data_IF_698502339000
#
_entry.id   IF_698502339000
#
_cell.length_a   1.000
_cell.length_b   1.000
_cell.length_c   1.000
_cell.angle_alpha   90.00
_cell.angle_beta   90.00
_cell.angle_gamma   90.00
#
_symmetry.space_group_name_H-M   'P 1'
#
loop_
_entity.id
_entity.type
_entity.pdbx_description
1 polymer ?
#
# COMPACT_ATOMS: atom_id res chain seq x y z
N UNK A 1 -89.95 -47.99 -13.48
CA UNK A 1 -91.07 -46.47 -13.88
C UNK A 1 -90.29 -44.95 -13.40
N UNK A 2 -90.15 -44.54 -14.62
CA UNK A 2 -90.68 -42.97 -14.17
C UNK A 2 -89.04 -42.46 -13.25
N UNK A 3 -88.50 -41.27 -13.82
CA UNK A 3 -88.44 -40.12 -14.82
C UNK A 3 -87.37 -39.14 -14.48
N UNK A 4 -87.72 -38.17 -15.94
CA UNK A 4 -86.48 -37.34 -15.98
C UNK A 4 -86.61 -36.19 -15.71
N UNK A 5 -85.44 -35.20 -15.40
CA UNK A 5 -84.97 -33.88 -15.41
C UNK A 5 -83.83 -33.38 -14.45
N UNK A 6 -82.92 -32.58 -14.23
CA UNK A 6 -82.72 -31.61 -15.46
C UNK A 6 -81.60 -30.70 -15.20
N UNK A 7 -81.27 -30.13 -15.77
CA UNK A 7 -80.73 -28.83 -15.41
C UNK A 7 -78.78 -28.23 -14.86
N UNK A 8 -78.25 -28.69 -16.78
CA UNK A 8 -76.82 -27.93 -15.90
C UNK A 8 -76.49 -26.87 -15.94
N UNK A 9 -75.83 -26.08 -14.88
CA UNK A 9 -75.65 -24.69 -14.45
C UNK A 9 -74.31 -24.40 -14.89
N UNK A 10 -73.97 -23.48 -16.20
CA UNK A 10 -72.64 -23.45 -15.91
C UNK A 10 -71.63 -22.29 -15.06
N UNK A 11 -70.95 -22.24 -14.36
CA UNK A 11 -70.20 -21.43 -13.38
C UNK A 11 -69.25 -20.90 -14.52
N UNK A 12 -68.99 -19.80 -14.84
CA UNK A 12 -68.38 -18.74 -14.98
C UNK A 12 -67.75 -18.29 -14.58
N UNK A 13 -66.33 -18.35 -13.37
CA UNK A 13 -65.36 -17.48 -12.77
C UNK A 13 -65.00 -16.43 -13.62
N UNK A 14 -65.15 -15.41 -13.61
CA UNK A 14 -64.32 -14.48 -13.85
C UNK A 14 -63.58 -14.21 -12.98
N UNK A 15 -62.18 -14.47 -13.32
CA UNK A 15 -60.67 -13.87 -12.58
C UNK A 15 -60.67 -11.97 -12.90
N UNK A 16 -61.10 -11.16 -12.23
CA UNK A 16 -60.41 -10.26 -12.74
C UNK A 16 -58.44 -10.29 -12.02
N UNK A 17 -58.07 -9.96 -13.42
CA UNK A 17 -56.96 -9.76 -13.05
C UNK A 17 -56.20 -8.01 -12.84
N UNK A 18 -56.65 -8.38 -11.58
CA UNK A 18 -56.01 -6.73 -11.30
C UNK A 18 -54.19 -6.10 -11.75
N UNK A 19 -53.78 -4.94 -12.50
CA UNK A 19 -53.15 -4.91 -13.40
C UNK A 19 -52.30 -4.08 -11.69
N UNK A 20 -51.40 -4.97 -11.36
CA UNK A 20 -50.38 -4.40 -10.65
C UNK A 20 -49.34 -3.27 -11.33
N UNK A 21 -49.81 -1.92 -11.18
CA UNK A 21 -48.71 -0.62 -11.52
C UNK A 21 -47.56 -1.13 -10.59
N UNK A 22 -46.76 -1.82 -11.25
CA UNK A 22 -45.38 -1.61 -10.89
C UNK A 22 -44.91 0.03 -10.87
N UNK A 23 -44.72 0.47 -9.72
CA UNK A 23 -43.99 1.55 -9.57
C UNK A 23 -43.25 1.76 -10.56
N UNK A 24 -42.61 2.53 -11.49
CA UNK A 24 -41.09 2.74 -11.89
C UNK A 24 -40.25 3.36 -10.57
N UNK A 25 -39.39 2.38 -10.39
CA UNK A 25 -38.02 2.46 -9.65
C UNK A 25 -37.54 3.79 -10.21
N UNK A 26 -37.23 4.58 -9.29
CA UNK A 26 -36.76 5.95 -9.22
C UNK A 26 -35.18 6.01 -9.21
N UNK A 27 -34.63 5.91 -11.00
CA UNK A 27 -33.13 5.31 -10.19
C UNK A 27 -32.36 6.96 -10.10
N UNK A 28 -31.73 7.56 -9.78
CA UNK A 28 -30.86 8.55 -9.05
C UNK A 28 -29.81 8.46 -9.71
N UNK A 29 -28.89 8.86 -10.80
CA UNK A 29 -27.61 9.31 -11.44
C UNK A 29 -26.71 10.11 -10.29
N UNK A 30 -25.69 9.50 -10.18
CA UNK A 30 -24.80 10.01 -9.36
C UNK A 30 -23.48 10.38 -10.17
N UNK A 31 -23.29 11.71 -10.66
CA UNK A 31 -22.02 11.68 -11.38
C UNK A 31 -20.86 12.00 -10.29
N UNK A 32 -19.75 11.29 -11.27
CA UNK A 32 -18.09 11.65 -10.62
C UNK A 32 -17.83 11.40 -9.12
N UNK A 33 -18.54 10.07 -8.68
CA UNK A 33 -18.51 9.44 -6.99
C UNK A 33 -16.95 9.50 -7.29
N UNK A 34 -15.92 10.22 -6.15
CA UNK A 34 -14.94 9.43 -6.15
C UNK A 34 -15.03 8.65 -4.54
N UNK A 35 -14.01 7.42 -4.60
CA UNK A 35 -14.13 6.32 -3.55
C UNK A 35 -13.07 5.07 -3.85
N UNK A 36 -12.83 4.38 -2.84
CA UNK A 36 -12.10 3.05 -2.79
C UNK A 36 -13.37 2.30 -3.08
N UNK A 37 -12.62 1.26 -3.95
CA UNK A 37 -13.77 -0.41 -4.62
C UNK A 37 -13.29 -1.73 -3.10
N UNK A 38 -14.18 -1.85 -2.85
CA UNK A 38 -14.33 -3.21 -1.86
C UNK A 38 -14.37 -3.91 -2.36
N UNK A 39 -14.11 -5.49 -2.30
CA UNK A 39 -14.80 -6.33 -2.28
C UNK A 39 -15.41 -6.95 -1.23
N UNK A 40 -16.41 -7.40 -1.02
CA UNK A 40 -17.10 -8.09 0.17
C UNK A 40 -17.60 -9.39 0.29
N UNK A 41 -17.13 -10.17 -1.29
CA UNK A 41 -16.95 -11.56 -1.00
C UNK A 41 -16.25 -12.10 -2.50
N UNK A 42 -16.62 -12.87 -3.34
CA UNK A 42 -16.24 -13.61 -4.58
C UNK A 42 -16.79 -12.78 -5.78
N UNK A 43 -17.88 -12.25 -5.47
CA UNK A 43 -18.49 -11.55 -6.61
C UNK A 43 -19.47 -10.50 -6.05
N UNK A 44 -18.98 -9.77 -5.19
CA UNK A 44 -19.42 -8.45 -4.30
C UNK A 44 -18.88 -7.16 -4.41
N UNK A 45 -18.95 -6.13 -5.44
CA UNK A 45 -18.14 -5.45 -5.16
C UNK A 45 -18.84 -4.08 -4.63
N UNK A 46 -18.40 -2.79 -4.02
CA UNK A 46 -18.63 -1.84 -3.67
C UNK A 46 -17.27 -0.75 -3.96
N UNK A 47 -18.44 0.08 -3.70
CA UNK A 47 -17.29 1.84 -3.57
C UNK A 47 -17.96 2.32 -2.58
N UNK A 48 -16.86 2.79 -1.70
CA UNK A 48 -16.96 3.49 -0.25
C UNK A 48 -16.42 4.96 -0.65
N UNK A 49 -18.09 5.94 -0.79
CA UNK A 49 -16.84 7.27 -1.22
C UNK A 49 -16.06 7.97 -0.16
N UNK A 50 -15.51 9.18 -0.12
CA UNK A 50 -14.66 9.74 0.65
C UNK A 50 -16.09 10.28 2.32
N UNK A 51 -17.23 10.21 1.79
CA UNK A 51 -18.08 10.97 2.58
C UNK A 51 -18.64 9.26 3.54
N UNK A 52 -18.22 7.92 3.50
CA UNK A 52 -18.46 7.13 4.26
C UNK A 52 -19.80 6.40 4.05
N UNK A 53 -20.20 6.89 2.26
CA UNK A 53 -21.39 6.14 1.55
C UNK A 53 -20.65 4.94 0.91
N UNK A 54 -21.60 3.71 1.34
CA UNK A 54 -21.30 2.30 0.39
C UNK A 54 -22.05 2.26 -0.58
N UNK A 55 -21.95 2.05 -2.03
CA UNK A 55 -22.34 1.80 -3.35
C UNK A 55 -22.43 0.27 -3.73
N UNK A 56 -23.18 -0.34 -3.58
CA UNK A 56 -23.14 -1.89 -3.92
C UNK A 56 -22.99 -1.88 -5.61
N UNK A 57 -22.02 -2.33 -6.20
CA UNK A 57 -21.52 -2.40 -7.75
C UNK A 57 -22.29 -3.49 -8.47
N UNK A 58 -22.94 -4.03 -9.26
CA UNK A 58 -23.03 -4.95 -9.81
C UNK A 58 -22.12 -6.02 -10.27
N UNK A 59 -20.58 -5.19 -10.49
CA UNK A 59 -19.51 -5.73 -10.90
C UNK A 59 -18.49 -4.96 -10.38
N UNK A 60 -17.20 -5.81 -11.17
CA UNK A 60 -15.92 -4.94 -10.69
C UNK A 60 -15.74 -3.77 -11.52
N UNK A 61 -15.43 -2.92 -11.21
CA UNK A 61 -15.22 -1.87 -11.91
C UNK A 61 -14.02 -2.25 -13.00
N UNK A 62 -14.31 -1.29 -13.85
CA UNK A 62 -13.41 -1.53 -15.20
C UNK A 62 -12.60 -0.13 -15.31
N UNK A 63 -11.18 -0.08 -15.48
CA UNK A 63 -10.66 0.97 -16.20
C UNK A 63 -10.92 1.33 -17.50
N UNK A 64 -10.14 2.37 -17.97
CA UNK A 64 -10.50 3.40 -19.14
C UNK A 64 -9.86 1.94 -20.50
N UNK A 65 -9.24 1.18 -19.99
CA UNK A 65 -8.50 0.23 -21.02
C UNK A 65 -9.17 -0.84 -20.74
N UNK A 66 -10.36 -0.89 -19.80
CA UNK A 66 -11.28 -2.15 -19.88
C UNK A 66 -10.56 -3.19 -19.05
N UNK A 67 -9.30 -2.74 -18.16
CA UNK A 67 -9.04 -3.73 -17.26
C UNK A 67 -9.34 -3.85 -15.72
N UNK A 68 -9.72 -4.82 -14.97
CA UNK A 68 -10.30 -4.85 -13.87
C UNK A 68 -9.37 -4.37 -12.78
N UNK A 69 -10.52 -3.78 -12.04
CA UNK A 69 -9.97 -2.35 -11.04
C UNK A 69 -9.51 -3.27 -9.74
N UNK A 70 -8.38 -3.60 -9.43
CA UNK A 70 -8.67 -3.95 -7.39
C UNK A 70 -9.38 -3.50 -6.65
N UNK A 71 -9.55 -4.24 -5.96
CA UNK A 71 -9.81 -3.38 -4.61
C UNK A 71 -8.78 -2.90 -3.61
N UNK A 72 -9.26 -1.94 -3.28
CA UNK A 72 -8.23 -1.18 -2.78
C UNK A 72 -8.18 0.35 -3.06
N UNK A 73 -8.34 0.09 -4.49
CA UNK A 73 -8.21 1.01 -5.66
C UNK A 73 -9.06 2.41 -5.43
N UNK A 74 -8.47 3.41 -5.71
CA UNK A 74 -9.45 4.91 -5.39
C UNK A 74 -9.66 4.74 -6.71
N UNK A 75 -10.99 5.32 -7.42
CA UNK A 75 -11.94 4.92 -8.26
C UNK A 75 -12.93 6.47 -8.39
N UNK A 76 -12.77 6.90 -9.29
CA UNK A 76 -14.23 8.04 -9.82
C UNK A 76 -15.05 7.46 -11.36
N UNK A 77 -16.65 7.09 -10.01
CA UNK A 77 -17.61 6.16 -11.04
C UNK A 77 -18.64 7.04 -11.58
N UNK A 78 -19.06 7.08 -12.35
CA UNK A 78 -20.57 7.35 -12.55
C UNK A 78 -21.60 6.22 -12.14
N UNK A 79 -22.48 6.47 -11.34
CA UNK A 79 -22.99 5.37 -10.94
C UNK A 79 -24.40 5.87 -11.07
N UNK A 80 -25.28 4.84 -11.87
CA UNK A 80 -26.69 4.88 -11.33
C UNK A 80 -27.55 3.94 -10.93
N UNK A 81 -28.04 4.78 -9.35
CA UNK A 81 -28.29 3.49 -8.40
C UNK A 81 -29.72 3.90 -8.04
N UNK A 82 -30.44 2.92 -8.12
CA UNK A 82 -31.86 2.79 -7.46
C UNK A 82 -31.81 3.02 -6.13
N UNK A 83 -33.54 3.99 -5.60
CA UNK A 83 -33.08 4.30 -4.52
C UNK A 83 -33.61 3.11 -3.49
N UNK A 84 -32.61 3.11 -2.48
CA UNK A 84 -33.08 1.43 -1.27
C UNK A 84 -34.71 1.43 -1.35
N UNK A 85 -35.35 0.63 -1.54
CA UNK A 85 -36.90 0.48 -1.29
C UNK A 85 -37.04 -0.20 0.09
N UNK A 86 -37.00 0.89 0.77
CA UNK A 86 -37.39 0.76 2.09
C UNK A 86 -36.46 0.82 3.40
N UNK A 87 -36.21 1.63 3.60
CA UNK A 87 -35.81 2.82 5.01
C UNK A 87 -34.48 2.29 5.27
N UNK A 88 -33.69 0.85 4.56
CA UNK A 88 -32.10 0.19 4.88
C UNK A 88 -31.47 1.76 4.66
N UNK A 89 -30.69 2.17 5.59
CA UNK A 89 -29.71 4.24 5.74
C UNK A 89 -28.67 3.65 4.81
N UNK A 90 -27.91 2.26 4.60
CA UNK A 90 -26.75 1.97 4.41
C UNK A 90 -26.42 1.24 3.12
N UNK A 91 -26.83 0.99 2.34
CA UNK A 91 -26.68 0.90 0.75
C UNK A 91 -27.49 1.00 -0.18
N UNK A 92 -26.94 2.03 -1.44
CA UNK A 92 -27.25 2.08 -2.63
C UNK A 92 -26.95 0.77 -3.47
N UNK A 93 -28.28 0.34 -4.31
CA UNK A 93 -27.36 -0.55 -5.59
C UNK A 93 -27.48 -0.07 -6.62
N UNK A 94 -26.58 -0.07 -7.27
CA UNK A 94 -25.99 0.65 -8.73
C UNK A 94 -25.86 -0.39 -9.77
N UNK A 95 -26.93 -0.22 -10.74
CA UNK A 95 -27.25 -1.00 -11.83
C UNK A 95 -25.62 -1.27 -12.96
N UNK A 96 -25.93 0.46 -12.84
CA UNK A 96 -24.52 0.50 -14.21
C UNK A 96 -23.58 1.33 -13.46
N UNK A 97 -22.55 0.86 -13.67
CA UNK A 97 -21.34 1.80 -13.32
C UNK A 97 -20.71 1.91 -14.63
N UNK A 98 -20.52 3.52 -15.05
CA UNK A 98 -19.69 3.59 -15.66
C UNK A 98 -18.21 3.25 -15.81
N UNK A 99 -17.62 3.69 -17.12
CA UNK A 99 -15.87 3.15 -17.09
C UNK A 99 -15.17 3.73 -15.79
N UNK A 100 -14.68 3.03 -15.13
CA UNK A 100 -13.73 3.82 -13.81
C UNK A 100 -12.47 4.67 -14.26
N UNK A 101 -12.85 5.67 -13.98
CA UNK A 101 -11.08 5.97 -14.17
C UNK A 101 -10.63 6.16 -12.54
N UNK A 102 -9.56 4.97 -12.72
CA UNK A 102 -8.75 4.58 -11.58
C UNK A 102 -8.15 6.32 -11.26
N UNK A 103 -8.71 6.87 -9.74
CA UNK A 103 -8.05 8.20 -8.81
C UNK A 103 -7.00 7.52 -8.85
N UNK A 104 -5.69 7.67 -9.40
CA UNK A 104 -4.41 7.30 -9.17
C UNK A 104 -3.72 8.31 -7.96
N UNK A 105 -3.68 7.08 -6.82
CA UNK A 105 -3.61 7.78 -5.20
C UNK A 105 -2.20 9.10 -5.49
N UNK A 106 -2.79 9.65 -4.09
CA UNK A 106 -1.80 11.07 -4.63
C UNK A 106 -0.43 10.95 -4.77
N UNK A 107 0.95 12.02 -5.16
CA UNK A 107 2.08 11.55 -5.13
C UNK A 107 2.64 11.32 -3.57
N UNK A 108 3.77 10.32 -3.64
CA UNK A 108 4.16 10.65 -2.38
C UNK A 108 5.10 11.98 -1.98
N UNK A 109 4.32 11.95 -0.36
CA UNK A 109 4.26 13.53 -0.05
C UNK A 109 6.24 13.19 0.83
N UNK A 110 7.08 14.32 0.46
CA UNK A 110 8.36 14.54 1.05
C UNK A 110 8.13 14.48 2.90
N UNK A 111 8.89 13.82 3.32
CA UNK A 111 9.07 13.80 4.46
C UNK A 111 10.53 14.25 5.10
N UNK A 112 11.01 15.05 4.85
CA UNK A 112 12.11 15.85 5.56
C UNK A 112 11.45 16.35 6.33
N UNK A 113 12.91 16.45 7.51
CA UNK A 113 12.16 17.31 8.74
C UNK A 113 10.87 16.82 9.26
N UNK A 114 10.37 15.54 9.27
CA UNK A 114 9.02 15.56 9.88
C UNK A 114 9.32 14.77 11.08
N UNK A 115 8.31 15.58 12.10
CA UNK A 115 8.58 14.62 13.24
C UNK A 115 7.12 14.48 13.81
N UNK A 116 6.75 12.65 14.26
CA UNK A 116 5.56 12.54 14.20
C UNK A 116 5.25 12.13 15.43
N UNK A 117 3.64 12.81 16.10
CA UNK A 117 3.07 12.03 17.32
C UNK A 117 2.24 11.31 16.84
N UNK A 118 2.69 9.92 17.06
CA UNK A 118 1.59 8.56 17.27
C UNK A 118 0.80 8.51 18.12
N UNK A 119 -0.20 8.29 17.49
CA UNK A 119 -0.84 7.61 18.76
C UNK A 119 -1.88 6.16 18.18
N UNK A 120 -0.87 5.02 19.25
CA UNK A 120 -1.69 3.47 18.84
C UNK A 120 -2.53 3.09 20.13
N UNK A 121 -3.61 3.22 19.29
CA UNK A 121 -4.94 2.51 19.99
C UNK A 121 -5.19 0.84 19.68
N UNK A 122 -4.82 0.51 20.84
CA UNK A 122 -5.00 -1.42 21.37
C UNK A 122 -6.23 -1.47 21.57
N UNK A 123 -7.18 -2.28 20.28
CA UNK A 123 -8.66 -2.54 20.40
C UNK A 123 -8.92 -3.62 21.02
N UNK A 124 -9.65 -4.02 22.13
CA UNK A 124 -10.20 -5.24 22.37
C UNK A 124 -11.62 -5.27 22.16
N UNK A 125 -12.36 -6.19 21.97
CA UNK A 125 -14.01 -6.25 22.13
C UNK A 125 -14.25 -6.88 23.57
N UNK A 126 -15.57 -6.83 23.86
CA UNK A 126 -15.76 -6.99 24.80
C UNK A 126 -17.25 -7.99 25.03
N UNK A 127 -18.47 -8.62 25.58
CA UNK A 127 -19.67 -8.62 25.61
C UNK A 127 -19.34 -9.98 24.81
N UNK A 128 -20.51 -10.74 23.61
CA UNK A 128 -20.52 -11.68 22.76
C UNK A 128 -19.44 -11.93 22.05
N UNK A 129 -18.38 -10.85 21.79
CA UNK A 129 -17.58 -11.55 20.73
C UNK A 129 -16.47 -10.91 21.62
N UNK A 130 -16.11 -11.53 22.32
CA UNK A 130 -15.44 -10.90 23.45
C UNK A 130 -13.73 -11.65 22.88
N UNK A 131 -12.86 -10.55 22.46
CA UNK A 131 -11.71 -10.79 21.73
C UNK A 131 -10.80 -9.82 22.62
N UNK A 132 -9.21 -10.49 22.78
CA UNK A 132 -8.46 -9.37 23.59
C UNK A 132 -7.48 -8.98 22.56
N UNK A 133 -7.11 -7.71 23.01
CA UNK A 133 -6.35 -6.81 22.16
C UNK A 133 -4.94 -7.52 22.31
N UNK A 134 -3.75 -6.85 21.85
CA UNK A 134 -2.41 -7.79 22.14
C UNK A 134 -2.24 -6.44 23.69
N UNK A 135 -1.21 -6.83 23.92
CA UNK A 135 -0.40 -6.18 25.50
C UNK A 135 -0.23 -4.77 24.72
N UNK A 136 -0.95 -4.26 25.37
CA UNK A 136 -0.56 -2.39 25.20
C UNK A 136 1.22 -2.21 25.58
N UNK A 137 1.55 -2.76 26.64
CA UNK A 137 2.72 -2.42 27.11
C UNK A 137 3.85 -3.06 26.03
N UNK A 138 3.61 -4.21 25.70
CA UNK A 138 4.60 -4.73 24.43
C UNK A 138 4.57 -3.59 23.08
N UNK A 139 3.03 -3.32 23.26
CA UNK A 139 3.19 -2.67 21.88
C UNK A 139 3.91 -1.23 21.88
N UNK A 140 3.78 -0.55 22.99
CA UNK A 140 4.57 0.43 23.23
C UNK A 140 5.61 0.33 23.61
N UNK A 141 6.18 -0.68 24.23
CA UNK A 141 7.45 -1.35 23.76
C UNK A 141 8.30 -1.34 23.03
N UNK A 142 7.29 -2.11 21.94
CA UNK A 142 8.14 -2.34 20.50
C UNK A 142 8.29 -0.95 19.76
N UNK A 143 7.54 0.16 20.11
CA UNK A 143 7.41 1.34 19.67
C UNK A 143 8.67 2.03 20.28
N UNK A 144 8.75 2.23 21.54
CA UNK A 144 9.81 3.14 21.80
C UNK A 144 10.99 2.76 22.40
N UNK A 145 11.08 1.55 22.94
CA UNK A 145 12.45 1.24 23.32
C UNK A 145 13.46 1.46 23.14
N UNK A 146 14.96 1.59 23.33
CA UNK A 146 15.98 1.45 22.86
C UNK A 146 15.97 0.71 21.86
N UNK A 147 16.57 1.40 20.26
CA UNK A 147 16.25 -0.03 18.74
C UNK A 147 15.11 -0.36 18.65
N UNK A 148 14.11 0.14 19.29
CA UNK A 148 12.91 0.10 19.04
C UNK A 148 12.40 0.56 17.32
N UNK A 149 11.27 0.77 16.93
CA UNK A 149 10.65 1.65 15.31
C UNK A 149 10.83 2.57 15.44
N UNK A 150 10.78 3.34 16.69
CA UNK A 150 11.09 4.54 16.44
C UNK A 150 12.54 5.35 16.40
N UNK A 151 13.51 4.69 17.21
CA UNK A 151 14.83 3.98 16.28
C UNK A 151 14.93 4.02 15.08
N UNK A 152 14.36 2.72 14.35
CA UNK A 152 14.64 2.61 13.32
C UNK A 152 14.18 3.43 12.11
N UNK A 153 13.12 4.10 12.33
CA UNK A 153 12.39 5.07 11.38
C UNK A 153 13.46 6.11 11.43
N UNK A 154 13.76 6.87 12.78
CA UNK A 154 15.11 7.93 12.76
C UNK A 154 16.41 7.01 11.99
N UNK A 155 16.84 5.96 12.08
CA UNK A 155 18.02 5.68 11.53
C UNK A 155 17.72 5.25 10.09
N UNK A 156 16.73 4.93 9.38
CA UNK A 156 16.88 4.46 7.99
C UNK A 156 16.48 6.03 7.16
N UNK A 157 15.83 6.96 7.99
CA UNK A 157 15.53 8.03 7.52
C UNK A 157 16.93 8.95 7.54
N UNK A 158 17.96 8.82 8.03
CA UNK A 158 19.31 9.59 8.35
C UNK A 158 18.89 11.31 9.37
N UNK A 159 18.01 10.58 10.10
CA UNK A 159 16.91 11.89 10.68
C UNK A 159 15.99 12.49 10.32
N UNK A 160 15.43 12.16 9.20
CA UNK A 160 14.97 12.92 8.27
C UNK A 160 13.41 12.63 8.70
N UNK A 161 13.18 11.63 9.60
CA UNK A 161 11.88 11.35 10.07
C UNK A 161 11.81 10.91 10.94
N UNK A 162 11.20 10.97 12.22
CA UNK A 162 11.67 10.47 13.47
C UNK A 162 9.87 10.88 14.27
N UNK A 163 9.66 9.41 15.03
CA UNK A 163 8.54 9.71 16.33
C UNK A 163 9.34 10.65 17.37
N UNK A 164 8.58 11.37 17.62
CA UNK A 164 8.26 11.94 18.93
C UNK A 164 7.90 11.25 20.21
N UNK A 165 8.49 10.90 20.51
CA UNK A 165 8.59 9.40 22.01
C UNK A 165 7.81 10.56 23.23
N UNK A 166 8.18 11.58 23.17
CA UNK A 166 6.90 12.48 24.12
C UNK A 166 5.55 12.74 24.00
N UNK A 167 5.09 12.57 22.76
CA UNK A 167 4.17 13.27 22.28
C UNK A 167 2.99 11.82 21.84
N UNK A 168 4.10 11.20 21.50
CA UNK A 168 3.40 9.55 21.57
C UNK A 168 3.33 8.93 22.14
N UNK A 169 1.91 7.89 22.29
CA UNK A 169 1.39 7.39 23.33
C UNK A 169 0.83 5.72 23.16
N UNK A 170 0.95 4.94 23.99
CA UNK A 170 -0.01 3.99 23.28
C UNK A 170 -1.32 3.68 23.94
N UNK A 171 -2.34 3.03 24.40
CA UNK A 171 -3.62 3.64 24.63
C UNK A 171 -4.74 2.41 24.40
N UNK A 172 -4.95 1.27 24.83
CA UNK A 172 -6.51 0.48 24.97
C UNK A 172 -7.59 1.05 25.20
N UNK A 173 -8.34 0.76 24.38
CA UNK A 173 -9.48 1.05 24.12
C UNK A 173 -10.48 -0.50 23.82
N UNK A 174 -11.92 -0.37 24.83
CA UNK A 174 -12.81 -1.45 24.87
C UNK A 174 -14.03 -1.13 23.54
N UNK A 175 -14.16 -1.89 22.90
CA UNK A 175 -15.36 -1.51 21.68
C UNK A 175 -16.19 -2.90 22.03
N UNK A 176 -17.61 -2.33 22.36
CA UNK A 176 -18.57 -3.04 22.17
C UNK A 176 -18.77 -3.55 20.73
N UNK A 177 -18.68 -5.26 20.23
CA UNK A 177 -18.92 -5.01 18.69
C UNK A 177 -20.50 -4.85 18.50
N UNK A 178 -19.96 -4.30 17.14
CA UNK A 178 -21.14 -4.53 15.71
C UNK A 178 -20.94 -4.89 14.75
N UNK A 179 -21.74 -5.10 13.75
CA UNK A 179 -21.64 -6.19 12.43
C UNK A 179 -20.62 -5.27 12.35
N UNK A 180 -20.27 -4.10 11.54
CA UNK A 180 -19.57 -3.13 10.96
C UNK A 180 -17.24 -3.56 11.19
N UNK A 181 -17.99 -3.34 13.02
CA UNK A 181 -16.50 -4.17 13.73
C UNK A 181 -15.89 -4.97 13.03
N UNK A 182 -16.76 -6.32 13.37
CA UNK A 182 -16.94 -8.01 12.99
C UNK A 182 -16.85 -8.01 11.33
N UNK A 183 -17.22 -6.96 10.23
CA UNK A 183 -16.40 -7.01 9.12
C UNK A 183 -15.63 -6.66 8.39
N UNK A 184 -14.59 -5.86 9.72
CA UNK A 184 -13.67 -5.49 9.42
C UNK A 184 -13.73 -4.08 8.68
N UNK A 185 -14.50 -3.24 8.81
CA UNK A 185 -14.85 -2.02 8.11
C UNK A 185 -13.59 -0.76 8.67
N UNK A 186 -12.10 -0.66 8.56
CA UNK A 186 -11.51 0.38 8.76
C UNK A 186 -12.00 1.61 9.33
N UNK A 187 -12.97 2.26 8.72
CA UNK A 187 -13.49 3.74 9.13
C UNK A 187 -14.31 3.48 10.42
N UNK A 188 -15.24 2.47 10.31
CA UNK A 188 -15.55 2.38 11.67
C UNK A 188 -15.25 1.66 12.75
N UNK A 189 -13.63 0.88 12.83
CA UNK A 189 -12.88 0.67 13.70
C UNK A 189 -12.26 1.81 14.19
N UNK A 190 -11.97 3.21 12.99
CA UNK A 190 -11.19 3.76 13.66
C UNK A 190 -11.97 5.30 14.47
N UNK A 191 -13.29 5.05 13.89
CA UNK A 191 -14.25 6.15 14.87
C UNK A 191 -14.66 5.04 16.42
N UNK A 192 -14.52 4.47 15.65
CA UNK A 192 -15.25 3.69 17.27
C UNK A 192 -13.88 3.59 18.19
N UNK A 193 -12.61 3.38 17.88
CA UNK A 193 -11.69 3.27 18.72
C UNK A 193 -11.46 4.92 18.94
N UNK A 194 -11.50 5.91 18.00
CA UNK A 194 -11.08 7.10 18.53
C UNK A 194 -12.27 8.05 18.97
N UNK A 195 -13.53 7.39 19.21
CA UNK A 195 -14.35 8.13 20.43
C UNK A 195 -14.00 7.74 21.87
N UNK A 196 -13.84 5.70 21.61
CA UNK A 196 -13.50 4.99 23.23
C UNK A 196 -12.40 5.80 24.09
N UNK A 197 -11.13 6.29 22.96
CA UNK A 197 -10.10 6.84 23.50
C UNK A 197 -10.51 8.64 23.87
N UNK A 198 -11.25 9.40 23.01
CA UNK A 198 -11.91 10.78 23.58
C UNK A 198 -12.51 10.63 25.13
N UNK A 199 -12.99 9.57 25.47
CA UNK A 199 -14.09 9.22 26.30
C UNK A 199 -12.93 8.83 27.58
N UNK A 200 -11.36 8.41 27.49
CA UNK A 200 -11.34 8.67 28.65
C UNK A 200 -9.54 9.64 28.66
N UNK A 201 -10.24 10.33 27.92
CA UNK A 201 -9.42 12.22 27.81
C UNK A 201 -8.46 12.63 26.56
N UNK A 202 -8.00 11.12 26.08
CA UNK A 202 -6.72 11.44 24.62
C UNK A 202 -7.60 12.55 24.01
N UNK A 203 -6.94 13.47 23.64
CA UNK A 203 -6.64 14.29 22.43
C UNK A 203 -6.12 13.64 21.48
N UNK A 204 -7.12 12.89 20.38
CA UNK A 204 -6.93 12.37 19.39
C UNK A 204 -6.17 13.43 17.94
N UNK A 205 -7.16 14.50 18.20
CA UNK A 205 -6.32 15.58 17.38
C UNK A 205 -4.98 16.03 17.49
N UNK A 206 -4.17 16.16 18.32
CA UNK A 206 -3.03 16.21 18.86
C UNK A 206 -1.93 15.43 18.63
N UNK A 207 -2.43 14.15 17.49
CA UNK A 207 -1.19 13.22 17.36
C UNK A 207 -1.44 13.29 15.54
N UNK A 208 -0.80 13.72 14.73
CA UNK A 208 -0.41 13.30 13.41
C UNK A 208 -0.34 12.19 12.64
N UNK A 209 -0.48 11.17 13.29
CA UNK A 209 -0.44 9.63 12.56
C UNK A 209 -1.10 8.82 13.67
N UNK A 210 -2.42 7.91 13.23
CA UNK A 210 -2.86 7.23 13.88
C UNK A 210 -2.69 5.71 13.69
N UNK A 211 -2.17 4.50 14.60
CA UNK A 211 -2.72 3.22 14.50
C UNK A 211 -3.07 2.44 14.78
N UNK A 212 -4.16 1.49 14.27
CA UNK A 212 -4.94 0.56 15.16
C UNK A 212 -5.05 -0.63 15.33
N UNK A 213 -4.26 -1.22 16.55
CA UNK A 213 -4.54 -2.38 16.77
C UNK A 213 -5.42 -3.62 16.74
N UNK A 214 -5.70 -4.66 16.38
CA UNK A 214 -6.98 -4.90 15.93
C UNK A 214 -7.26 -6.28 17.33
N UNK A 215 -8.11 -6.34 17.29
CA UNK A 215 -7.98 -7.71 18.65
C UNK A 215 -7.63 -9.12 17.75
N UNK A 216 -7.80 -9.97 18.47
CA UNK A 216 -6.90 -11.38 18.27
C UNK A 216 -7.93 -11.76 17.71
N UNK A 217 -8.43 -12.61 16.70
CA UNK A 217 -9.56 -13.22 15.59
C UNK A 217 -10.23 -12.62 14.93
N UNK A 218 -9.67 -11.29 14.84
CA UNK A 218 -10.75 -10.51 13.97
C UNK A 218 -9.33 -10.48 12.52
N UNK A 219 -8.80 -11.19 12.79
CA UNK A 219 -7.37 -10.66 11.61
C UNK A 219 -7.72 -11.75 10.42
N UNK A 220 -7.81 -13.26 10.89
CA UNK A 220 -9.02 -13.73 9.91
C UNK A 220 -9.82 -13.60 9.13
N UNK A 221 -10.78 -13.05 9.94
CA UNK A 221 -11.92 -12.02 8.99
C UNK A 221 -11.88 -11.08 8.15
N UNK A 222 -10.45 -10.47 8.59
CA UNK A 222 -9.93 -8.86 7.87
C UNK A 222 -9.34 -9.62 6.26
N UNK A 223 -8.61 -10.88 6.36
CA UNK A 223 -7.77 -10.98 5.12
C UNK A 223 -6.65 -10.16 5.04
N UNK A 224 -5.86 -9.25 5.84
CA UNK A 224 -4.60 -8.73 5.96
C UNK A 224 -3.74 -9.15 6.51
N UNK A 225 -2.59 -8.94 5.27
CA UNK A 225 -1.60 -9.86 5.33
C UNK A 225 -0.70 -8.66 6.54
N UNK A 226 -0.96 -9.11 8.04
CA UNK A 226 0.12 -8.13 8.94
C UNK A 226 -0.63 -6.82 9.07
N UNK A 227 -1.30 -6.18 8.01
CA UNK A 227 -1.76 -4.89 8.36
C UNK A 227 -2.37 -4.09 7.21
N UNK A 228 -3.02 -3.06 7.30
CA UNK A 228 -3.52 -1.98 6.16
C UNK A 228 -3.06 -0.65 6.43
N UNK A 229 -3.01 0.26 5.71
CA UNK A 229 -2.67 2.03 5.88
C UNK A 229 -3.10 2.37 4.54
N UNK A 230 -3.52 3.91 5.22
CA UNK A 230 -4.19 4.55 4.00
C UNK A 230 -2.78 5.21 3.17
N UNK A 231 -2.90 5.53 2.05
CA UNK A 231 -1.79 5.80 0.65
C UNK A 231 -2.47 7.14 -0.16
N UNK A 232 -1.84 8.20 0.08
CA UNK A 232 -1.26 8.94 1.40
C UNK A 232 -2.69 9.02 2.69
N UNK A 233 -2.54 9.31 3.73
CA UNK A 233 -3.42 8.93 5.10
C UNK A 233 -2.47 9.77 6.26
N UNK A 234 -3.57 9.03 7.52
CA UNK A 234 -2.60 9.34 8.57
C UNK A 234 -3.21 7.79 9.40
N UNK A 235 -3.71 7.23 8.95
CA UNK A 235 -4.24 5.93 9.44
C UNK A 235 -3.57 5.14 8.95
N UNK A 236 -3.20 3.98 10.10
CA UNK A 236 -2.98 2.77 9.85
C UNK A 236 -3.32 1.37 10.96
N UNK A 237 -3.70 0.31 10.51
CA UNK A 237 -4.25 -1.17 10.89
C UNK A 237 -3.51 -2.16 10.96
N UNK A 238 -3.32 -2.58 12.22
CA UNK A 238 -2.42 -3.49 12.09
C UNK A 238 -2.99 -4.90 12.96
N UNK A 239 -2.19 -6.34 12.56
CA UNK A 239 -2.73 -7.35 13.04
C UNK A 239 -2.02 -7.14 15.10
N UNK A 240 -2.64 -8.15 15.48
CA UNK A 240 -2.29 -7.69 16.72
C UNK A 240 -0.91 -9.09 17.36
N UNK A 241 -0.39 -9.58 16.08
CA UNK A 241 0.83 -10.59 16.10
C UNK A 241 2.39 -10.10 15.62
N UNK A 242 3.09 -11.43 15.09
CA UNK A 242 3.91 -11.41 14.65
C UNK A 242 4.19 -10.98 13.57
N UNK A 243 3.04 -10.75 12.64
CA UNK A 243 3.10 -10.03 11.35
C UNK A 243 2.48 -9.27 11.16
N UNK A 244 1.86 -8.74 12.23
CA UNK A 244 1.30 -7.03 12.18
C UNK A 244 1.89 -6.21 12.99
N UNK A 245 1.65 -5.72 14.40
CA UNK A 245 1.92 -4.41 15.11
C UNK A 245 3.17 -5.14 15.45
N UNK A 246 3.84 -6.28 15.64
CA UNK A 246 5.55 -6.42 16.69
C UNK A 246 5.94 -6.66 14.88
N UNK A 247 5.86 -6.29 14.10
CA UNK A 247 7.05 -6.59 12.81
C UNK A 247 7.30 -5.45 12.52
N UNK A 248 8.60 -4.86 12.57
CA UNK A 248 8.77 -3.99 12.23
C UNK A 248 9.35 -3.63 10.81
N UNK A 249 9.32 -4.26 9.92
CA UNK A 249 9.08 -4.27 8.74
C UNK A 249 7.73 -3.49 8.20
N UNK A 250 6.27 -4.40 8.86
CA UNK A 250 5.31 -4.19 8.60
C UNK A 250 4.51 -2.48 9.27
N UNK A 251 5.41 -2.27 10.24
CA UNK A 251 5.09 -0.96 11.19
C UNK A 251 5.61 -0.19 10.42
N UNK A 252 7.15 -0.05 9.89
CA UNK A 252 7.72 0.96 8.88
C UNK A 252 6.68 0.85 7.57
N UNK A 253 6.28 -0.03 7.02
CA UNK A 253 5.53 -0.29 5.78
C UNK A 253 4.21 0.28 6.15
N UNK A 254 3.40 0.35 6.66
CA UNK A 254 1.92 1.23 7.19
C UNK A 254 2.31 2.53 7.08
N UNK A 255 3.17 2.63 7.93
CA UNK A 255 3.55 4.40 8.76
C UNK A 255 4.01 5.33 7.18
N UNK A 256 4.44 4.11 6.19
CA UNK A 256 5.36 5.14 5.33
C UNK A 256 4.07 4.80 3.88
N UNK A 257 3.10 3.97 3.86
CA UNK A 257 2.45 4.42 3.21
C UNK A 257 1.41 5.30 3.66
N UNK A 258 1.35 5.98 4.84
CA UNK A 258 0.91 7.05 4.88
C UNK A 258 1.03 8.49 4.25
N UNK A 259 2.44 8.13 3.82
CA UNK A 259 2.96 9.25 2.95
C UNK A 259 3.06 9.06 1.47
N UNK A 260 2.25 8.31 1.04
CA UNK A 260 2.30 7.63 -0.54
C UNK A 260 3.43 7.05 -1.03
N UNK A 261 4.11 6.01 -0.25
CA UNK A 261 4.94 5.15 -1.19
C UNK A 261 4.16 3.60 -0.39
N UNK A 262 4.58 3.39 -2.03
CA UNK A 262 3.43 1.97 -2.10
C UNK A 262 4.25 1.15 -2.24
N UNK A 263 3.62 -0.46 -2.10
CA UNK A 263 4.21 -1.69 -2.04
C UNK A 263 5.34 -2.12 -2.92
N UNK A 264 6.84 -2.53 -2.34
CA UNK A 264 7.91 -3.03 -3.03
C UNK A 264 7.05 -4.07 -4.07
N UNK A 265 7.59 -4.35 -4.76
CA UNK A 265 7.26 -5.76 -6.17
C UNK A 265 8.41 -6.65 -6.58
N UNK A 266 8.35 -7.93 -6.79
CA UNK A 266 9.27 -8.54 -6.82
C UNK A 266 8.75 -9.97 -8.01
N UNK A 267 9.48 -9.91 -8.99
CA UNK A 267 8.86 -11.39 -10.08
C UNK A 267 7.27 -11.06 -9.98
N UNK A 268 6.65 -9.65 -10.36
CA UNK A 268 5.88 -9.46 -10.66
C UNK A 268 4.98 -10.05 -9.22
N UNK A 269 4.89 -10.01 -7.99
CA UNK A 269 4.13 -9.81 -6.67
C UNK A 269 4.27 -9.05 -5.83
N UNK A 270 3.21 -8.00 -5.89
CA UNK A 270 3.27 -7.00 -4.92
C UNK A 270 4.05 -7.48 -2.89
N UNK A 271 4.26 -6.72 -2.77
CA UNK A 271 4.96 -6.82 -1.15
C UNK A 271 6.21 -8.13 -1.28
N UNK A 272 6.46 -8.52 -2.46
CA UNK A 272 7.44 -9.50 -2.13
C UNK A 272 8.77 -9.62 -2.00
N UNK A 273 9.09 -8.20 -2.35
CA UNK A 273 10.65 -7.41 -1.69
C UNK A 273 10.93 -7.63 -0.51
N UNK A 274 12.25 -8.90 -0.76
CA UNK A 274 12.45 -8.80 0.95
C UNK A 274 13.68 -8.07 1.42
N UNK A 275 14.02 -6.93 0.86
CA UNK A 275 15.22 -5.96 0.57
C UNK A 275 14.94 -4.91 1.33
N UNK A 276 13.62 -4.82 1.53
CA UNK A 276 12.59 -3.67 1.56
C UNK A 276 11.46 -3.25 2.95
N UNK A 277 11.58 -2.70 3.78
CA UNK A 277 10.43 -2.54 4.61
C UNK A 277 8.88 -2.27 3.79
N UNK A 278 9.34 -1.80 2.44
CA UNK A 278 8.07 -1.88 1.45
C UNK A 278 7.47 -2.98 0.94
N UNK A 279 8.41 -4.02 0.86
CA UNK A 279 7.76 -5.33 1.12
C UNK A 279 7.91 -6.12 2.19
N UNK A 280 8.33 -7.77 1.87
CA UNK A 280 8.20 -8.73 3.14
C UNK A 280 9.74 -8.22 4.17
N UNK A 281 10.48 -7.59 3.95
CA UNK A 281 11.65 -7.15 4.40
C UNK A 281 11.63 -6.68 5.77
N UNK A 282 12.52 -6.39 6.66
CA UNK A 282 12.74 -6.15 8.03
C UNK A 282 13.39 -4.59 7.66
N UNK A 283 14.09 -4.56 6.49
CA UNK A 283 15.09 -3.72 6.69
C UNK A 283 14.52 -2.28 6.04
N UNK A 284 15.30 -0.98 6.21
CA UNK A 284 15.24 -0.13 5.64
C UNK A 284 14.85 0.29 3.79
N UNK A 285 13.68 0.93 4.09
CA UNK A 285 13.52 1.63 2.62
C UNK A 285 14.44 1.16 1.25
N UNK A 286 14.29 0.82 0.27
CA UNK A 286 15.22 0.51 -0.97
C UNK A 286 16.15 1.66 -1.48
N UNK A 287 16.76 2.16 -2.37
CA UNK A 287 17.16 3.00 -2.63
C UNK A 287 16.31 3.73 -3.84
N UNK A 288 15.46 3.96 -4.71
CA UNK A 288 14.37 4.57 -5.04
C UNK A 288 13.24 5.07 -3.91
N UNK A 289 12.91 4.12 -2.93
CA UNK A 289 12.25 4.66 -1.76
C UNK A 289 12.66 5.52 -1.00
N UNK A 290 13.73 5.53 -0.92
CA UNK A 290 14.86 6.34 0.07
C UNK A 290 14.94 7.28 -0.74
N UNK A 291 15.15 7.75 -2.19
CA UNK A 291 15.36 8.75 -3.39
C UNK A 291 14.02 9.40 -3.02
N UNK A 292 12.43 8.79 -3.12
CA UNK A 292 11.12 9.35 -3.10
C UNK A 292 10.95 10.19 -2.05
N UNK A 293 11.09 9.69 -0.97
CA UNK A 293 11.22 9.94 0.40
C UNK A 293 11.79 11.21 0.95
N UNK A 294 13.17 11.66 -0.23
CA UNK A 294 13.92 12.43 -0.16
C UNK A 294 14.62 12.46 1.30
N UNK A 295 14.97 11.00 1.32
CA UNK A 295 16.11 10.60 2.80
C UNK A 295 17.11 10.44 2.20
N UNK A 296 17.65 9.91 1.08
CA UNK A 296 18.60 9.77 0.28
C UNK A 296 18.79 10.27 -1.18
N UNK A 297 19.76 10.60 -1.73
CA UNK A 297 20.17 10.93 -3.11
C UNK A 297 21.11 10.25 -3.63
N UNK A 298 20.89 10.33 -5.47
CA UNK A 298 21.92 9.77 -5.91
C UNK A 298 22.95 10.38 -5.90
N UNK A 299 24.30 9.47 -5.83
CA UNK A 299 26.03 10.62 -6.00
C UNK A 299 26.16 9.82 -6.99
N UNK A 300 25.90 9.58 -8.23
CA UNK A 300 25.59 9.89 -9.68
C UNK A 300 24.06 9.52 -10.64
N UNK A 301 24.13 10.28 -11.21
CA UNK A 301 22.93 9.93 -12.19
C UNK A 301 23.23 9.45 -13.99
N UNK A 302 22.95 8.48 -14.31
CA UNK A 302 23.39 8.27 -15.54
C UNK A 302 22.58 8.03 -16.47
N UNK A 303 22.65 8.63 -17.82
CA UNK A 303 22.21 8.67 -18.76
C UNK A 303 23.23 8.55 -20.31
N UNK A 304 22.35 8.30 -21.40
CA UNK A 304 23.06 8.06 -22.75
C UNK A 304 24.11 8.99 -22.91
N UNK A 305 24.14 9.96 -22.88
CA UNK A 305 25.01 11.70 -22.65
C UNK A 305 25.88 11.28 -22.06
N UNK A 306 25.91 10.40 -21.08
CA UNK A 306 27.20 9.91 -19.65
C UNK A 306 28.00 9.10 -19.75
N UNK A 307 27.34 7.78 -20.54
CA UNK A 307 28.00 6.23 -20.89
C UNK A 307 27.75 6.18 -22.38
N UNK A 308 28.41 6.46 -23.44
CA UNK A 308 29.03 6.34 -24.36
C UNK A 308 29.38 5.11 -24.53
N UNK A 309 28.72 4.16 -25.66
CA UNK A 309 28.72 2.86 -26.25
C UNK A 309 30.02 2.47 -25.60
N UNK A 310 30.97 0.98 -25.36
CA UNK A 310 31.77 0.23 -25.24
C UNK A 310 32.70 1.04 -23.98
N UNK A 311 32.27 2.13 -23.52
CA UNK A 311 33.45 2.39 -22.36
C UNK A 311 32.97 2.66 -21.04
N UNK A 312 33.83 2.13 -20.31
CA UNK A 312 33.60 1.59 -18.79
C UNK A 312 33.64 3.48 -18.62
N UNK A 313 32.74 3.50 -17.30
CA UNK A 313 32.14 5.14 -16.44
C UNK A 313 32.09 4.54 -15.20
N UNK A 314 32.79 5.53 -14.38
CA UNK A 314 33.03 5.20 -12.72
C UNK A 314 34.45 5.64 -12.15
N UNK A 315 35.03 5.10 -11.46
CA UNK A 315 34.89 4.26 -10.22
C UNK A 315 33.52 5.07 -8.95
N UNK A 316 32.36 4.91 -9.04
CA UNK A 316 31.45 5.21 -8.53
C UNK A 316 31.00 4.39 -6.94
N UNK A 317 32.04 5.25 -5.88
CA UNK A 317 31.78 4.75 -4.96
C UNK A 317 30.62 4.83 -4.01
N UNK A 318 30.23 3.06 -3.94
CA UNK A 318 28.98 3.27 -3.37
C UNK A 318 29.50 2.58 -1.31
N UNK A 319 28.68 3.23 -1.06
CA UNK A 319 28.70 3.38 0.62
C UNK A 319 27.29 2.14 1.25
N UNK A 320 27.54 1.29 2.15
CA UNK A 320 26.46 0.60 2.87
C UNK A 320 25.20 1.69 3.01
N UNK A 321 24.05 1.68 2.78
CA UNK A 321 23.00 2.31 3.12
C UNK A 321 22.79 3.11 4.39
N UNK A 322 23.49 2.60 5.10
CA UNK A 322 23.35 3.13 6.54
C UNK A 322 23.88 4.19 7.11
N UNK A 323 25.54 4.05 6.32
CA UNK A 323 25.96 5.24 6.64
C UNK A 323 25.96 6.41 5.86
N UNK A 324 25.15 6.76 4.69
CA UNK A 324 25.36 7.85 4.28
C UNK A 324 24.18 7.92 3.44
N UNK A 325 23.58 9.48 2.87
CA UNK A 325 22.88 9.78 1.96
C UNK A 325 22.58 9.59 0.96
N UNK A 326 23.97 9.97 0.68
CA UNK A 326 24.44 9.62 -0.83
C UNK A 326 24.94 8.42 -1.24
N UNK A 327 23.98 7.62 -1.82
CA UNK A 327 24.01 6.15 -1.26
C UNK A 327 23.84 5.19 -2.23
N UNK A 328 23.54 5.99 -3.96
CA UNK A 328 23.05 5.06 -4.70
C UNK A 328 23.79 5.65 -6.00
N UNK A 329 23.01 4.73 -6.81
CA UNK A 329 23.45 5.23 -8.23
C UNK A 329 22.02 5.31 -9.18
N UNK A 330 21.53 6.37 -9.81
CA UNK A 330 20.21 6.35 -11.27
C UNK A 330 21.23 6.23 -12.23
N UNK A 331 20.33 5.01 -12.62
CA UNK A 331 20.23 4.94 -14.23
C UNK A 331 19.28 5.25 -15.06
N UNK A 332 19.09 6.44 -16.01
CA UNK A 332 18.34 6.51 -17.08
C UNK A 332 18.40 5.91 -18.67
N UNK A 333 18.07 4.58 -18.86
CA UNK A 333 18.63 4.13 -20.15
C UNK A 333 17.74 4.69 -21.12
N UNK A 334 17.72 5.67 -21.39
CA UNK A 334 16.97 6.42 -22.60
C UNK A 334 17.29 6.01 -23.62
N UNK A 335 18.61 5.43 -23.92
CA UNK A 335 19.38 4.82 -25.20
C UNK A 335 18.47 3.29 -25.84
N UNK A 336 17.60 2.96 -24.97
CA UNK A 336 16.85 2.24 -25.16
C UNK A 336 15.46 2.46 -26.12
N UNK A 337 15.42 3.57 -26.51
CA UNK A 337 14.27 4.00 -27.15
C UNK A 337 12.86 4.32 -26.61
N UNK A 338 11.91 3.90 -27.48
CA UNK A 338 10.60 3.10 -27.43
C UNK A 338 10.70 2.11 -26.45
N UNK A 339 11.93 1.15 -26.07
CA UNK A 339 11.85 0.45 -24.81
C UNK A 339 11.73 1.09 -23.78
N UNK A 340 12.46 1.94 -23.39
CA UNK A 340 12.82 2.86 -22.12
C UNK A 340 11.27 2.82 -21.40
N UNK A 341 11.38 2.32 -20.43
CA UNK A 341 9.87 2.56 -19.77
C UNK A 341 10.35 2.39 -17.87
N UNK A 342 11.71 2.12 -17.93
CA UNK A 342 11.85 2.48 -16.27
C UNK A 342 13.37 2.86 -15.96
N UNK A 343 13.84 3.45 -15.13
CA UNK A 343 14.90 3.73 -14.59
C UNK A 343 15.33 2.90 -13.63
N UNK A 344 16.45 2.70 -13.09
CA UNK A 344 17.41 1.90 -12.12
C UNK A 344 18.22 2.58 -11.33
N UNK A 345 17.77 1.71 -9.96
CA UNK A 345 18.92 2.34 -9.17
C UNK A 345 19.78 1.29 -8.59
N UNK A 346 21.19 1.83 -8.28
CA UNK A 346 21.94 0.26 -7.48
C UNK A 346 22.76 0.96 -5.93
N UNK A 347 22.32 0.35 -4.87
CA UNK A 347 22.66 0.75 -4.21
C UNK A 347 23.32 -0.68 -3.23
N UNK A 348 24.66 -0.53 -2.47
CA UNK A 348 25.06 -1.17 -1.80
C UNK A 348 24.48 -1.49 -0.23
N UNK A 349 24.04 -2.54 0.26
CA UNK A 349 22.75 -2.91 1.36
C UNK A 349 23.86 -3.86 1.95
N UNK A 350 23.59 -3.39 3.50
CA UNK A 350 24.49 -3.96 4.60
C UNK A 350 24.20 -3.84 5.78
N UNK A 351 23.86 -5.04 6.53
CA UNK A 351 23.86 -4.91 8.23
C UNK A 351 24.53 -3.89 8.86
N UNK A 352 23.09 -2.91 9.72
CA UNK A 352 23.96 -1.64 10.55
C UNK A 352 22.96 -0.69 10.49
N UNK A 353 22.88 0.09 11.77
CA UNK A 353 21.84 0.90 11.61
C UNK A 353 20.58 0.49 11.35
N UNK A 354 19.84 1.28 10.60
CA UNK A 354 18.55 0.71 10.33
C UNK A 354 18.17 -0.35 9.44
N UNK A 355 18.85 -0.78 8.88
CA UNK A 355 19.15 -2.42 8.21
C UNK A 355 19.69 -3.12 9.08
N UNK A 356 19.53 -3.62 10.62
CA UNK A 356 20.51 -4.40 10.96
C UNK A 356 20.19 -5.69 11.12
N UNK A 357 18.12 -5.87 10.26
CA UNK A 357 17.54 -6.88 10.25
C UNK A 357 17.71 -7.44 8.45
N UNK A 358 18.49 -6.76 7.94
CA UNK A 358 18.72 -7.09 6.37
C UNK A 358 18.84 -8.53 6.37
N UNK A 359 18.13 -9.28 5.47
CA UNK A 359 18.68 -10.28 5.35
C UNK A 359 20.16 -10.70 4.21
N UNK A 360 20.53 -12.33 5.32
CA UNK A 360 21.82 -12.04 4.59
C UNK A 360 22.23 -12.11 3.08
N UNK A 361 21.06 -12.36 2.12
CA UNK A 361 20.55 -12.49 0.81
C UNK A 361 21.18 -11.30 -0.18
N UNK A 362 21.06 -9.94 0.96
CA UNK A 362 21.10 -8.47 0.61
C UNK A 362 22.79 -7.90 0.91
N UNK A 363 22.99 -8.65 2.48
CA UNK A 363 23.96 -7.66 3.26
C UNK A 363 25.42 -7.99 2.14
N UNK A 364 25.99 -7.30 2.16
CA UNK A 364 27.44 -6.97 1.32
C UNK A 364 26.97 -7.26 0.08
N UNK A 365 25.97 -6.59 -0.45
CA UNK A 365 25.69 -6.89 -2.18
C UNK A 365 24.75 -5.89 -2.52
N UNK A 366 25.01 -5.14 -3.70
CA UNK A 366 24.84 -4.64 -4.53
C UNK A 366 23.43 -4.80 -5.28
N UNK A 367 22.26 -4.50 -3.90
CA UNK A 367 20.82 -4.29 -4.64
C UNK A 367 21.22 -3.62 -6.08
N UNK A 368 19.91 -3.98 -6.86
CA UNK A 368 19.31 -3.05 -7.61
C UNK A 368 17.85 -3.28 -8.19
N UNK A 369 17.02 -2.02 -8.64
CA UNK A 369 15.64 -2.10 -8.29
C UNK A 369 15.32 -1.28 -9.68
N UNK A 370 14.15 -1.49 -9.99
CA UNK A 370 13.57 -0.58 -11.46
C UNK A 370 12.32 0.05 -10.72
N UNK A 371 11.86 1.35 -11.42
CA UNK A 371 10.87 2.13 -11.31
C UNK A 371 10.28 2.63 -12.60
N UNK A 372 9.19 2.84 -12.49
CA UNK A 372 8.43 3.30 -13.64
C UNK A 372 8.89 4.68 -14.00
N UNK A 373 9.90 5.39 -14.98
CA UNK A 373 10.37 6.04 -15.73
C UNK A 373 9.19 7.36 -15.68
N UNK A 374 8.02 7.64 -15.61
CA UNK A 374 7.36 8.44 -16.23
C UNK A 374 6.97 9.25 -14.49
N UNK A 375 6.80 8.44 -13.72
CA UNK A 375 6.60 8.25 -12.18
C UNK A 375 7.55 8.66 -11.47
N UNK A 376 8.74 8.25 -11.98
CA UNK A 376 10.07 8.76 -11.44
C UNK A 376 10.69 10.33 -11.70
N UNK A 377 10.45 10.65 -12.93
CA UNK A 377 10.96 11.89 -13.47
C UNK A 377 9.95 13.02 -12.91
N UNK A 378 9.23 12.64 -12.44
CA UNK A 378 7.97 13.63 -11.43
C UNK A 378 7.89 13.81 -9.78
N UNK A 379 9.09 13.61 -9.35
CA UNK A 379 8.79 12.96 -7.87
C UNK A 379 8.01 14.40 -7.02
N UNK A 380 7.19 13.67 -6.58
CA UNK A 380 6.32 14.85 -5.70
C UNK A 380 4.80 15.07 -6.18
N UNK A 381 4.85 15.15 -7.92
CA UNK A 381 3.57 15.54 -8.30
C UNK A 381 2.99 14.12 -9.53
N UNK A 382 3.62 13.54 -9.93
CA UNK A 382 3.39 11.98 -10.46
C UNK A 382 2.21 11.08 -8.95
N UNK A 383 0.71 11.26 -10.04
CA UNK A 383 0.44 10.42 -9.20
C UNK A 383 0.22 8.02 -9.40
N UNK A 384 -0.05 7.71 -8.35
CA UNK A 384 -0.02 6.49 -8.94
C UNK A 384 0.64 5.72 -8.15
N UNK A 385 0.99 3.99 -8.75
CA UNK A 385 2.06 3.32 -7.79
C UNK A 385 3.37 3.39 -8.89
N UNK A 386 4.48 3.37 -8.37
CA UNK A 386 6.02 3.47 -9.45
C UNK A 386 6.20 2.29 -9.49
N UNK A 387 5.64 1.21 -9.00
CA UNK A 387 6.06 -0.11 -9.01
C UNK A 387 7.36 -0.65 -9.09
N UNK A 388 8.00 0.22 -7.59
CA UNK A 388 9.59 -0.05 -7.22
C UNK A 388 9.65 -1.33 -6.99
N UNK A 389 10.46 -1.97 -7.72
CA UNK A 389 10.77 -3.64 -8.20
C UNK A 389 11.98 -4.22 -8.03
N UNK A 390 12.32 -5.08 -7.19
CA UNK A 390 13.65 -5.61 -6.78
C UNK A 390 13.72 -6.41 -8.06
N UNK A 391 15.27 -6.59 -8.98
CA UNK A 391 15.44 -7.06 -10.07
C UNK A 391 16.61 -7.77 -9.83
N UNK A 392 17.24 -7.75 -8.72
CA UNK A 392 18.49 -8.54 -8.76
C UNK A 392 19.81 -8.08 -7.87
N UNK A 393 20.95 -8.73 -7.29
CA UNK A 393 21.45 -8.06 -6.82
C UNK A 393 23.06 -8.58 -7.68
N UNK A 394 24.31 -7.85 -7.08
CA UNK A 394 25.64 -7.54 -7.88
C UNK A 394 26.19 -8.18 -6.66
N UNK A 395 27.27 -9.31 -6.97
CA UNK A 395 28.13 -9.48 -5.78
C UNK A 395 29.72 -8.90 -5.80
N UNK A 396 30.23 -8.00 -4.93
CA UNK A 396 31.04 -7.55 -5.01
C UNK A 396 32.38 -8.35 -5.47
N UNK A 397 32.95 -7.89 -6.26
CA UNK A 397 34.44 -8.50 -7.14
C UNK A 397 33.96 -9.16 -8.52
N UNK A 398 32.49 -8.91 -8.43
CA UNK A 398 31.98 -9.60 -9.93
C UNK A 398 31.88 -8.49 -10.85
N UNK A 399 31.69 -8.94 -12.25
CA UNK A 399 31.00 -8.16 -13.50
C UNK A 399 29.64 -8.85 -13.81
N UNK A 400 28.52 -8.33 -13.68
CA UNK A 400 27.42 -8.96 -14.24
C UNK A 400 26.98 -7.94 -15.21
N UNK A 401 25.71 -8.82 -16.49
CA UNK A 401 25.57 -8.72 -17.78
C UNK A 401 24.29 -7.93 -17.35
N UNK A 402 23.37 -7.19 -17.63
CA UNK A 402 22.33 -6.79 -17.71
C UNK A 402 21.63 -6.52 -18.81
N UNK A 403 21.27 -7.53 -19.74
CA UNK A 403 21.08 -7.64 -20.96
C UNK A 403 19.87 -6.79 -21.31
N UNK A 404 18.48 -6.34 -20.77
CA UNK A 404 17.34 -5.87 -20.66
C UNK A 404 17.69 -4.76 -21.06
N UNK A 405 19.16 -3.77 -20.04
CA UNK A 405 19.22 -2.13 -20.27
C UNK A 405 20.63 -2.62 -21.18
N UNK A 406 20.95 -3.24 -21.99
CA UNK A 406 22.00 -3.32 -22.61
C UNK A 406 23.46 -2.64 -22.00
N UNK A 407 24.03 -3.40 -20.68
CA UNK A 407 24.21 -3.09 -19.77
C UNK A 407 25.50 -3.99 -18.77
N UNK A 408 26.69 -3.55 -18.82
CA UNK A 408 27.80 -4.72 -18.35
C UNK A 408 28.09 -4.14 -16.98
N UNK A 409 27.98 -4.12 -15.67
CA UNK A 409 28.28 -3.48 -14.50
C UNK A 409 29.14 -4.73 -13.86
N UNK A 410 30.06 -4.05 -13.41
CA UNK A 410 31.38 -4.46 -12.67
C UNK A 410 31.30 -3.92 -11.22
N UNK A 411 31.38 -4.60 -10.19
CA UNK A 411 31.25 -4.10 -8.65
C UNK A 411 32.58 -4.68 -8.64
N UNK A 412 33.67 -4.10 -7.92
CA UNK A 412 34.58 -4.20 -7.35
C UNK A 412 34.54 -4.48 -5.67
N UNK A 413 36.01 -4.89 -4.95
CA UNK A 413 35.80 -5.62 -4.14
C UNK A 413 35.27 -5.04 -2.94
N UNK A 414 34.96 -5.36 -1.92
CA UNK A 414 34.26 -4.70 -0.62
C UNK A 414 35.57 -3.93 -0.06
N UNK A 415 35.56 -2.39 0.24
CA UNK A 415 36.80 -1.81 1.11
C UNK A 415 35.86 -1.66 1.98
N UNK A 416 36.52 -2.16 3.78
CA UNK A 416 36.44 -2.11 4.71
C UNK A 416 34.95 -2.38 5.03
N UNK A 417 34.47 -3.52 4.45
CA UNK A 417 33.26 -4.16 4.40
C UNK A 417 31.92 -3.19 4.53
N UNK A 418 32.44 -1.96 3.86
CA UNK A 418 31.42 -0.67 4.10
C UNK A 418 31.22 0.03 2.64
N UNK A 419 31.82 -0.37 2.04
CA UNK A 419 32.29 0.07 0.63
C UNK A 419 32.17 -0.86 -0.27
N UNK A 420 31.91 -0.57 -2.06
CA UNK A 420 32.45 -0.68 -3.05
C UNK A 420 32.82 0.29 -4.16
N UNK A 421 33.18 -0.46 -5.06
CA UNK A 421 33.67 0.69 -6.57
C UNK A 421 32.64 0.01 -7.74
N UNK A 422 31.72 0.95 -8.00
CA UNK A 422 30.78 0.42 -9.42
C UNK A 422 31.42 0.92 -10.32
N UNK A 423 31.62 0.10 -11.68
CA UNK A 423 31.97 0.62 -12.84
C UNK A 423 30.91 0.15 -13.67
N UNK A 424 29.97 1.38 -14.81
CA UNK A 424 28.97 0.87 -15.73
C UNK A 424 29.67 0.96 -16.80
N UNK A 425 29.51 0.01 -18.15
CA UNK A 425 29.40 -0.09 -19.68
C UNK A 425 28.40 -0.20 -20.37
N UNK A 426 27.71 0.48 -21.01
CA UNK A 426 26.83 0.50 -22.02
C UNK A 426 27.17 -0.33 -23.39
N UNK A 427 26.44 -0.98 -23.73
CA UNK A 427 26.84 -1.94 -24.95
C UNK A 427 25.88 -0.93 -25.89
N UNK A 428 25.75 -1.03 -27.40
CA UNK A 428 24.67 -1.27 -28.38
C UNK A 428 24.25 -2.37 -29.10
N UNK A 429 25.01 -3.47 -29.27
CA UNK A 429 24.65 -4.43 -29.66
C UNK A 429 24.97 -5.96 -29.42
N UNK A 430 25.92 -5.93 -28.89
CA UNK A 430 26.76 -7.35 -28.13
C UNK A 430 26.85 -6.91 -27.17
N UNK A 431 27.14 -7.33 -25.84
CA UNK A 431 28.45 -7.32 -24.76
C UNK A 431 29.93 -7.77 -24.68
N UNK A 432 30.34 -7.93 -25.80
CA UNK A 432 31.37 -8.00 -26.47
C UNK A 432 32.20 -6.44 -26.70
N UNK A 433 31.30 -5.79 -26.82
CA UNK A 433 32.06 -3.87 -27.31
C UNK A 433 32.35 -3.55 -25.79
N UNK A 434 32.35 -4.02 -24.52
CA UNK A 434 32.87 -3.40 -23.23
C UNK A 434 34.70 -3.78 -23.26
#
# INVERSE_FOLDING_TARGET
MRSMAGAAAALLVLLAVGAVQVADAQSTMFAGIQGVVISKSDDAWALRSAAGAVYRLHAQPRDASGALVDAGATVVLDLNCATPAGGDDWSWECGATGAATVALPAPAVATTGRTLALLTLVIAFNGTCTNPGANATLVDQAIERIGGYADNLKACSYGQMQVNKTTSKTVSVVLNCTAALLACDEDALAAAATAAAERRGVVVSAHTNLAFVLPAGLTAACNWTGGVAELPGRRSWFSPDAQGIFSRGTHMQKLLNNFGLYSAWRNGVEGDDASSSQGKGFACPSAPELWRLRWAQPGAVLAAAGLPVGVWKGAYELSVTYVTSRNMIKIVPDWLGTAYTQNLYFALRGKGGGDRDLLNDFDRKVSYHTVSKDLDQQLGTAEGDPRVTLVGRLFPGTTSLLSTYRLVVAVGALTGEVKVSVLVCRYALSPSEW
#
